data_IF_250889631121
#
_entry.id   IF_250889631121
#
_cell.length_a   1.000
_cell.length_b   1.000
_cell.length_c   1.000
_cell.angle_alpha   90.00
_cell.angle_beta   90.00
_cell.angle_gamma   90.00
#
_symmetry.space_group_name_H-M   'P 1'
#
loop_
_entity.id
_entity.type
_entity.pdbx_description
1 polymer ?
#
# COMPACT_ATOMS: atom_id res chain seq x y z
N UNK A 1 -36.58 -13.51 -14.74
CA UNK A 1 -36.10 -12.36 -13.29
C UNK A 1 -35.23 -12.10 -13.47
N UNK A 2 -34.36 -11.76 -14.42
CA UNK A 2 -32.76 -11.17 -14.13
C UNK A 2 -32.60 -10.88 -13.30
N UNK A 3 -31.33 -11.26 -12.19
CA UNK A 3 -31.01 -10.37 -10.93
C UNK A 3 -30.14 -9.13 -11.26
N UNK A 4 -30.48 -8.08 -10.52
CA UNK A 4 -30.00 -6.59 -11.07
C UNK A 4 -28.50 -6.23 -10.37
N UNK A 5 -27.50 -6.51 -11.67
CA UNK A 5 -25.99 -6.48 -11.54
C UNK A 5 -25.84 -5.10 -10.48
N UNK A 6 -25.77 -5.08 -8.93
CA UNK A 6 -25.56 -3.78 -8.48
C UNK A 6 -25.52 -4.38 -7.06
N UNK A 7 -24.71 -5.28 -6.43
CA UNK A 7 -24.02 -5.33 -5.38
C UNK A 7 -23.82 -3.90 -4.92
N UNK A 8 -23.50 -3.76 -3.57
CA UNK A 8 -22.55 -2.10 -3.09
C UNK A 8 -21.47 -2.03 -4.03
N UNK A 9 -21.38 -1.26 -4.15
CA UNK A 9 -19.65 -1.08 -4.83
C UNK A 9 -18.96 -0.92 -3.71
N UNK A 10 -17.88 -1.67 -3.11
CA UNK A 10 -16.76 -1.78 -2.44
C UNK A 10 -15.73 -1.10 -2.65
N UNK A 11 -15.61 0.19 -1.77
CA UNK A 11 -14.89 0.80 -1.46
C UNK A 11 -13.67 0.29 -1.43
N UNK A 12 -13.39 0.21 -2.20
CA UNK A 12 -11.62 0.31 -1.96
C UNK A 12 -10.74 0.54 -0.75
N UNK A 13 -10.21 0.55 -0.18
CA UNK A 13 -9.13 0.85 0.54
C UNK A 13 -7.57 0.83 0.37
N UNK A 14 -7.01 1.88 0.03
CA UNK A 14 -5.37 2.16 0.67
C UNK A 14 -5.02 2.75 1.51
N UNK A 15 -3.65 2.09 2.14
CA UNK A 15 -3.29 2.58 2.96
C UNK A 15 -1.79 2.86 2.81
N UNK A 16 -1.40 4.27 3.13
CA UNK A 16 0.23 4.90 2.36
C UNK A 16 0.77 4.87 3.87
N UNK A 17 1.77 4.43 4.23
CA UNK A 17 2.67 4.59 5.34
C UNK A 17 3.99 5.17 4.35
N UNK A 18 4.55 6.07 4.87
CA UNK A 18 5.33 6.90 4.55
C UNK A 18 5.47 9.05 5.67
N UNK A 19 6.71 8.69 5.70
CA UNK A 19 7.08 9.47 6.37
C UNK A 19 6.94 10.92 5.88
N UNK A 20 7.81 11.35 4.95
CA UNK A 20 8.11 12.26 3.95
C UNK A 20 5.95 12.60 3.88
N UNK A 21 5.36 13.93 4.63
CA UNK A 21 4.38 14.49 3.94
C UNK A 21 4.18 14.76 2.36
N UNK A 22 5.52 15.16 1.91
CA UNK A 22 5.69 15.49 0.71
C UNK A 22 5.11 14.29 -0.27
N UNK A 23 5.68 13.55 0.07
CA UNK A 23 5.72 12.07 -0.92
C UNK A 23 3.86 11.58 -0.82
N UNK A 24 3.60 11.42 0.40
CA UNK A 24 2.67 10.53 0.96
C UNK A 24 1.49 11.54 0.30
N UNK A 25 1.80 12.91 0.34
CA UNK A 25 0.34 13.70 -0.31
C UNK A 25 0.26 13.59 -1.60
N UNK A 26 1.92 13.85 -2.64
CA UNK A 26 1.65 13.33 -4.09
C UNK A 26 1.08 11.91 -4.17
N UNK A 27 1.61 10.80 -3.85
CA UNK A 27 0.87 9.77 -4.02
C UNK A 27 -0.57 9.77 -3.56
N UNK A 28 -1.00 10.24 -2.67
CA UNK A 28 -2.55 10.38 -2.16
C UNK A 28 -2.85 10.77 -3.71
N UNK A 29 -2.94 12.37 -3.67
CA UNK A 29 -3.15 13.01 -4.92
C UNK A 29 -3.18 12.20 -6.51
N UNK A 30 -2.09 11.24 -6.78
CA UNK A 30 -1.93 10.64 -7.97
C UNK A 30 -3.00 9.33 -7.91
N UNK A 31 -3.55 8.61 -6.86
CA UNK A 31 -4.11 7.60 -6.18
C UNK A 31 -5.34 8.07 -6.60
N UNK A 32 -5.90 9.44 -6.04
CA UNK A 32 -7.19 9.71 -5.72
C UNK A 32 -7.41 9.88 -7.56
N UNK A 33 -6.60 10.38 -8.34
CA UNK A 33 -7.34 11.06 -9.09
C UNK A 33 -7.11 10.09 -10.64
N UNK A 34 -6.61 8.55 -10.37
CA UNK A 34 -6.61 7.47 -10.81
C UNK A 34 -7.92 6.73 -10.28
N UNK A 35 -8.16 7.10 -9.05
CA UNK A 35 -8.94 5.85 -8.51
C UNK A 35 -9.97 6.98 -7.84
N UNK A 36 -11.57 7.59 -8.31
CA UNK A 36 -12.16 8.16 -7.71
C UNK A 36 -12.70 7.93 -6.66
N UNK A 37 -12.82 6.64 -6.76
CA UNK A 37 -14.24 5.87 -5.69
C UNK A 37 -13.45 5.46 -4.41
N UNK A 38 -11.89 5.05 -4.46
CA UNK A 38 -10.85 4.71 -3.54
C UNK A 38 -10.38 5.68 -2.52
N UNK A 39 -10.75 4.90 -1.31
CA UNK A 39 -10.43 5.77 -0.02
C UNK A 39 -9.29 5.37 0.20
N UNK A 40 -8.18 6.08 0.19
CA UNK A 40 -7.01 6.11 0.55
C UNK A 40 -6.85 7.04 2.43
N UNK A 41 -5.99 5.95 3.01
CA UNK A 41 -5.54 6.39 4.18
C UNK A 41 -3.92 6.77 4.31
N UNK A 42 -3.61 7.29 5.38
CA UNK A 42 -2.67 7.57 5.34
C UNK A 42 -1.97 7.34 6.69
N UNK A 43 -0.41 7.13 7.17
CA UNK A 43 0.27 7.18 7.77
C UNK A 43 1.59 7.74 8.28
N UNK A 44 2.20 8.36 8.76
CA UNK A 44 3.60 8.76 9.08
C UNK A 44 4.60 7.77 10.11
N UNK A 45 4.00 6.66 10.81
CA UNK A 45 5.04 5.73 11.48
C UNK A 45 4.10 4.86 11.09
N UNK A 46 4.55 3.44 12.04
CA UNK A 46 4.46 2.31 12.16
C UNK A 46 2.79 2.10 13.04
N UNK A 47 2.35 3.05 14.55
CA UNK A 47 1.68 3.30 15.16
C UNK A 47 0.09 3.65 15.12
N UNK A 48 0.46 4.76 13.58
CA UNK A 48 -0.15 5.15 12.96
C UNK A 48 -1.23 4.23 12.05
N UNK A 49 0.28 3.17 11.14
CA UNK A 49 -0.73 2.45 10.07
C UNK A 49 -1.22 1.11 10.79
N UNK A 50 -1.05 0.93 12.43
CA UNK A 50 -1.57 0.01 12.79
C UNK A 50 -2.79 0.26 13.01
N UNK A 51 -2.91 1.38 13.55
CA UNK A 51 -4.20 2.23 14.33
C UNK A 51 -5.54 2.11 13.14
N UNK A 52 -4.97 2.82 11.67
CA UNK A 52 -5.56 2.66 10.39
C UNK A 52 -6.12 1.83 10.15
N UNK A 53 -5.33 0.30 10.00
CA UNK A 53 -5.82 -1.17 9.73
C UNK A 53 -6.45 -1.71 10.79
N UNK A 54 -6.65 -1.46 12.03
CA UNK A 54 -7.75 -1.94 13.09
C UNK A 54 -9.28 -1.30 12.89
N UNK A 55 -8.84 0.06 12.54
CA UNK A 55 -10.04 0.87 11.91
C UNK A 55 -10.60 0.62 11.10
N UNK A 56 -10.23 1.03 9.83
CA UNK A 56 -9.98 0.58 8.52
C UNK A 56 -9.54 -0.44 7.72
N UNK A 57 -9.99 -1.59 7.63
CA UNK A 57 -8.98 -2.50 7.24
C UNK A 57 -8.62 -2.63 5.56
N UNK A 58 -7.19 -1.79 5.26
CA UNK A 58 -7.34 -1.54 3.55
C UNK A 58 -7.11 -3.04 3.00
N UNK A 59 -7.17 -2.73 1.83
CA UNK A 59 -6.97 -4.08 0.39
C UNK A 59 -5.30 -3.39 -0.06
N UNK A 60 -4.94 -2.53 0.21
CA UNK A 60 -3.63 -2.59 -0.59
C UNK A 60 -2.87 -1.61 0.47
N UNK A 61 -2.07 -1.43 0.89
CA UNK A 61 -0.69 -0.86 1.69
C UNK A 61 0.59 -0.50 0.99
N UNK A 62 1.08 0.66 0.48
CA UNK A 62 2.39 0.84 0.46
C UNK A 62 2.62 1.90 1.54
N UNK A 63 4.02 0.95 1.31
CA UNK A 63 5.06 0.39 2.59
C UNK A 63 6.16 1.02 2.52
N UNK A 64 6.67 2.16 3.02
CA UNK A 64 8.55 2.53 2.85
C UNK A 64 8.88 1.87 4.25
N UNK A 65 10.56 1.66 4.04
CA UNK A 65 11.12 0.82 4.39
C UNK A 65 11.76 1.41 5.88
N UNK A 66 12.19 2.94 5.60
CA UNK A 66 12.32 3.51 7.11
C UNK A 66 11.60 4.32 7.11
N UNK A 67 10.87 4.05 8.51
CA UNK A 67 10.00 4.98 8.92
C UNK A 67 10.63 5.19 10.37
N UNK A 68 10.17 6.35 11.05
CA UNK A 68 10.36 6.45 12.08
C UNK A 68 9.79 5.30 13.49
N UNK A 69 11.08 5.38 14.31
CA UNK A 69 10.72 4.32 15.71
C UNK A 69 10.58 2.91 15.00
N UNK A 70 10.44 2.57 13.59
CA UNK A 70 10.34 1.28 13.41
C UNK A 70 10.82 0.78 11.57
N UNK A 71 10.95 -0.06 11.42
CA UNK A 71 11.28 -0.98 10.24
C UNK A 71 9.69 -0.94 9.25
N UNK A 72 9.87 -0.93 8.41
CA UNK A 72 8.53 -1.21 7.13
C UNK A 72 8.67 -2.30 6.77
N UNK A 73 9.77 -3.42 6.84
CA UNK A 73 9.74 -4.43 6.68
C UNK A 73 9.57 -5.25 7.54
N UNK A 74 9.97 -4.97 9.08
CA UNK A 74 9.20 -5.84 10.20
C UNK A 74 7.94 -5.87 10.30
N UNK A 75 7.68 -4.50 10.03
CA UNK A 75 6.00 -4.15 10.38
C UNK A 75 5.33 -4.84 9.07
N UNK A 76 6.11 -4.98 7.93
CA UNK A 76 5.05 -5.72 6.84
C UNK A 76 5.61 -7.36 6.91
N UNK A 77 5.77 -7.81 7.74
CA UNK A 77 5.89 -9.05 7.86
C UNK A 77 4.78 -9.92 9.41
N UNK A 78 4.95 -8.41 9.90
CA UNK A 78 3.10 -9.00 11.18
C UNK A 78 2.02 -8.00 10.28
N UNK A 79 1.88 -7.44 9.77
CA UNK A 79 1.14 -6.91 8.88
C UNK A 79 0.40 -8.35 8.25
N UNK A 80 1.73 -9.11 7.29
CA UNK A 80 1.44 -10.09 6.31
C UNK A 80 0.79 -11.87 7.51
N UNK A 81 1.35 -11.53 8.64
CA UNK A 81 0.94 -12.48 9.54
C UNK A 81 -0.47 -12.62 10.20
N UNK A 82 -0.70 -11.02 10.56
CA UNK A 82 -2.29 -11.26 10.92
C UNK A 82 -3.44 -10.69 9.64
N UNK A 83 -2.81 -10.03 8.62
CA UNK A 83 -4.07 -9.50 7.75
C UNK A 83 -2.89 -10.53 6.42
N UNK A 84 -3.18 -11.59 6.25
CA UNK A 84 -2.34 -12.31 4.97
C UNK A 84 -3.01 -12.17 3.70
N UNK A 85 -4.12 -11.60 3.79
CA UNK A 85 -5.37 -10.96 2.30
C UNK A 85 -4.69 -9.31 1.81
N UNK A 86 -4.23 -8.69 2.55
CA UNK A 86 -3.96 -7.56 2.32
C UNK A 86 -2.76 -7.38 1.83
N UNK A 87 -2.41 -6.71 0.42
CA UNK A 87 -1.37 -6.75 -0.44
C UNK A 87 -0.32 -5.71 -0.03
N UNK A 88 0.69 -6.02 -0.10
CA UNK A 88 1.67 -5.29 0.54
C UNK A 88 3.04 -4.44 -0.58
N UNK A 89 2.48 -3.61 -0.84
CA UNK A 89 3.93 -3.20 -1.72
C UNK A 89 4.98 -2.26 -1.37
N UNK A 90 5.99 -2.22 -0.90
CA UNK A 90 6.84 -1.98 -0.47
C UNK A 90 7.50 -1.09 -1.52
N UNK A 91 7.16 0.48 -1.11
CA UNK A 91 7.89 1.44 -2.13
C UNK A 91 8.70 2.58 -1.31
N UNK A 92 10.11 2.35 -2.09
CA UNK A 92 11.38 2.71 -1.31
C UNK A 92 12.07 3.55 -1.97
N UNK A 93 13.13 4.42 -1.45
CA UNK A 93 14.17 5.19 -2.24
C UNK A 93 15.19 3.81 -1.75
N UNK A 94 15.17 3.00 -1.05
CA UNK A 94 16.67 1.66 -0.52
C UNK A 94 16.60 0.92 -1.91
N UNK A 95 16.77 1.18 -2.88
CA UNK A 95 17.12 0.15 -4.05
C UNK A 95 18.08 -0.68 -3.90
N UNK A 96 18.16 -1.92 -3.09
CA UNK A 96 19.53 -2.67 -2.95
C UNK A 96 19.05 -4.06 -3.41
N UNK A 97 19.57 -5.09 -3.11
CA UNK A 97 19.72 -6.50 -3.34
C UNK A 97 19.17 -6.87 -1.94
N UNK A 98 20.02 -6.55 -1.17
CA UNK A 98 19.74 -6.95 0.35
C UNK A 98 18.43 -6.36 0.60
N UNK A 99 17.36 -5.52 0.47
CA UNK A 99 16.80 -4.72 0.72
C UNK A 99 15.46 -5.61 0.08
N UNK A 100 15.42 -6.11 -1.17
CA UNK A 100 14.46 -6.53 -1.93
C UNK A 100 14.55 -8.19 -1.18
N UNK A 101 15.59 -8.46 -1.15
CA UNK A 101 15.59 -10.18 -0.61
C UNK A 101 14.89 -10.12 0.89
N UNK A 102 15.43 -8.48 1.91
CA UNK A 102 14.37 -8.92 2.96
C UNK A 102 12.70 -8.52 3.15
N UNK A 103 12.55 -7.44 1.87
CA UNK A 103 10.85 -7.00 1.38
C UNK A 103 10.37 -8.51 1.05
N UNK A 104 10.97 -9.57 0.22
CA UNK A 104 10.35 -11.13 -0.12
C UNK A 104 10.59 -11.95 1.25
N UNK A 105 11.47 -11.72 1.92
CA UNK A 105 11.58 -12.25 3.26
C UNK A 105 10.20 -12.22 3.88
N UNK A 106 9.99 -10.80 4.22
CA UNK A 106 9.17 -10.07 5.28
C UNK A 106 7.52 -10.24 4.27
N UNK A 107 7.65 -11.08 3.20
CA UNK A 107 6.07 -11.43 2.61
C UNK A 107 5.73 -10.55 2.07
N UNK A 108 6.35 -9.25 1.23
CA UNK A 108 5.83 -8.13 0.62
C UNK A 108 5.42 -8.86 -1.00
N UNK A 109 4.38 -8.27 -1.04
CA UNK A 109 3.78 -9.14 -2.89
C UNK A 109 4.37 -8.37 -3.72
N UNK A 110 4.97 -6.92 -3.69
CA UNK A 110 5.55 -6.54 -4.86
C UNK A 110 6.76 -5.15 -4.09
N UNK A 111 7.45 -5.04 -4.90
CA UNK A 111 8.48 -3.99 -4.52
C UNK A 111 9.19 -2.85 -5.80
N UNK A 112 9.00 -1.93 -5.05
CA UNK A 112 9.10 -0.75 -6.07
C UNK A 112 9.99 0.41 -5.60
N UNK A 113 10.59 0.80 -6.17
CA UNK A 113 11.84 1.67 -6.10
C UNK A 113 11.94 3.13 -6.72
N UNK A 114 11.46 4.24 -5.48
CA UNK A 114 10.67 5.85 -5.95
C UNK A 114 11.25 6.70 -6.50
N UNK A 115 12.49 6.12 -6.90
CA UNK A 115 13.57 6.73 -8.30
C UNK A 115 13.15 6.62 -9.55
N UNK A 116 13.25 5.18 -9.59
CA UNK A 116 12.85 4.50 -10.83
C UNK A 116 11.58 4.10 -11.38
N UNK A 117 10.50 4.22 -10.46
CA UNK A 117 9.10 3.84 -10.60
C UNK A 117 8.53 4.98 -11.26
N UNK A 118 8.07 4.90 -12.46
CA UNK A 118 6.84 6.14 -13.02
C UNK A 118 6.02 6.17 -12.61
N UNK A 119 5.13 7.13 -12.26
CA UNK A 119 3.46 7.00 -12.13
C UNK A 119 2.84 6.12 -13.00
N UNK A 120 2.74 6.12 -14.13
CA UNK A 120 1.99 5.18 -14.77
C UNK A 120 2.18 3.74 -14.64
N UNK A 121 3.52 3.67 -14.13
CA UNK A 121 3.60 1.54 -13.65
C UNK A 121 3.10 2.20 -11.76
N UNK A 122 3.15 2.62 -11.26
CA UNK A 122 2.34 2.70 -9.96
C UNK A 122 1.01 2.25 -10.24
N UNK A 123 0.53 3.06 -11.17
CA UNK A 123 -0.49 3.32 -11.50
C UNK A 123 -1.15 2.09 -11.44
N UNK A 124 -0.73 1.58 -13.03
CA UNK A 124 -0.77 -0.01 -13.37
C UNK A 124 -1.06 -0.98 -12.67
N UNK A 125 0.03 -1.15 -11.68
CA UNK A 125 -0.04 -2.00 -10.49
C UNK A 125 -0.90 -2.12 -10.10
N UNK A 126 -1.78 -0.68 -9.04
CA UNK A 126 -2.45 -1.10 -8.37
C UNK A 126 -4.24 -1.10 -9.29
N UNK A 127 -4.34 -0.47 -10.40
CA UNK A 127 -5.34 -1.73 -11.34
C UNK A 127 -5.42 -2.91 -10.85
N UNK A 128 -4.34 -3.55 -11.42
CA UNK A 128 -3.96 -4.75 -11.89
C UNK A 128 -4.18 -5.72 -10.24
N UNK A 129 -4.00 -5.01 -8.86
CA UNK A 129 -4.71 -5.57 -7.86
C UNK A 129 -5.51 -5.27 -7.62
N UNK A 130 -5.80 -4.62 -7.54
CA UNK A 130 -7.66 -4.07 -7.08
C UNK A 130 -8.38 -4.60 -7.90
N UNK A 131 -8.29 -4.45 -9.44
CA UNK A 131 -9.38 -5.45 -10.28
C UNK A 131 -8.96 -6.96 -10.52
N UNK A 132 -8.34 -7.57 -9.59
CA UNK A 132 -7.77 -8.60 -9.86
C UNK A 132 -8.63 -9.79 -8.41
N UNK A 133 -10.13 -8.75 -8.54
CA UNK A 133 -10.72 -9.97 -7.53
C UNK A 133 -11.93 -9.87 -7.99
#
# INVERSE_FOLDING_TARGET
MVRPKGGPIEVRRVLVVEDSTIFRTLLKETLQSRFPTTKILEAADGEEAMREIAAHPPDLIFMDIKLPGENGLDLTAKIKAEYPHVTVIVLTSYDTPEYREAAAKAKADHFLAKGSSSREGILTLVESVLGGR
#
